data_IF_989579723022
#
_entry.id   IF_989579723022
#
_cell.length_a   1.000
_cell.length_b   1.000
_cell.length_c   1.000
_cell.angle_alpha   90.00
_cell.angle_beta   90.00
_cell.angle_gamma   90.00
#
_symmetry.space_group_name_H-M   'P 1'
#
loop_
_entity.id
_entity.type
_entity.pdbx_description
1 polymer ?
#
# COMPACT_ATOMS: atom_id res chain seq x y z
N UNK A 1 5.05 -16.14 -0.19
CA UNK A 1 6.43 -15.59 -0.27
C UNK A 1 7.05 -16.61 -0.96
N UNK A 2 6.98 -18.09 -0.80
CA UNK A 2 7.94 -19.03 -1.77
C UNK A 2 8.23 -18.26 -3.21
N UNK A 3 7.09 -18.29 -4.03
CA UNK A 3 7.06 -17.47 -4.99
C UNK A 3 7.78 -16.69 -5.34
N UNK A 4 7.51 -15.50 -4.36
CA UNK A 4 8.10 -13.93 -4.66
C UNK A 4 9.56 -14.60 -4.64
N UNK A 5 10.08 -15.29 -3.47
CA UNK A 5 11.37 -15.56 -2.91
C UNK A 5 11.94 -16.27 -4.01
N UNK A 6 11.60 -17.74 -4.76
CA UNK A 6 11.88 -18.16 -5.88
C UNK A 6 12.15 -17.93 -7.07
N UNK A 7 11.14 -16.70 -7.74
CA UNK A 7 11.34 -16.02 -8.55
C UNK A 7 12.63 -15.19 -9.27
N UNK A 8 13.45 -15.06 -8.57
CA UNK A 8 13.67 -13.95 -7.57
C UNK A 8 13.06 -12.42 -7.44
N UNK A 9 11.96 -12.15 -7.01
CA UNK A 9 11.42 -10.84 -7.23
C UNK A 9 12.32 -9.53 -6.68
N UNK A 10 11.98 -8.41 -7.48
CA UNK A 10 12.89 -7.12 -7.08
C UNK A 10 11.80 -6.60 -5.79
N UNK A 11 10.69 -6.98 -5.88
CA UNK A 11 10.11 -5.97 -4.75
C UNK A 11 8.63 -7.02 -4.85
N UNK A 12 7.86 -6.78 -3.61
CA UNK A 12 6.95 -7.35 -3.27
C UNK A 12 5.75 -6.83 -2.91
N UNK A 13 4.84 -6.36 -3.53
CA UNK A 13 4.18 -5.77 -3.15
C UNK A 13 2.36 -6.45 -2.96
N UNK A 14 1.58 -6.25 -1.51
CA UNK A 14 0.48 -6.78 -1.28
C UNK A 14 -0.34 -6.55 -0.89
N UNK A 15 -1.37 -6.22 -1.72
CA UNK A 15 -2.63 -4.87 -1.84
C UNK A 15 -4.07 -5.65 -1.35
N UNK A 16 -4.18 -4.66 -0.20
CA UNK A 16 -5.31 -5.62 0.66
C UNK A 16 -6.72 -4.32 0.58
N UNK A 17 -7.76 -4.19 1.01
CA UNK A 17 -9.26 -3.76 1.24
C UNK A 17 -8.89 -4.17 2.86
N UNK A 18 -9.20 -2.92 4.01
CA UNK A 18 -9.35 -3.64 5.04
C UNK A 18 -10.56 -3.30 6.08
N UNK A 19 -10.26 -3.38 7.06
CA UNK A 19 -11.93 -3.51 7.80
C UNK A 19 -11.85 -3.36 9.15
N UNK A 20 -12.69 -2.42 9.57
CA UNK A 20 -12.59 -2.62 11.42
C UNK A 20 -14.17 -2.25 11.89
N UNK A 21 -14.32 -2.80 13.31
CA UNK A 21 -15.51 -3.19 13.78
C UNK A 21 -15.93 -1.52 14.50
N UNK A 22 -15.43 -0.95 13.96
CA UNK A 22 -16.16 0.91 13.97
C UNK A 22 -15.62 1.89 12.62
N UNK A 23 -17.11 1.23 12.06
CA UNK A 23 -17.13 2.60 10.72
C UNK A 23 -16.74 3.48 10.63
N UNK A 24 -16.31 4.60 11.49
CA UNK A 24 -15.75 5.79 11.34
C UNK A 24 -14.84 5.65 11.07
N UNK A 25 -13.32 4.16 11.49
CA UNK A 25 -12.22 4.59 10.82
C UNK A 25 -12.02 4.19 9.26
N UNK A 26 -11.23 4.74 8.89
CA UNK A 26 -10.74 5.49 7.02
C UNK A 26 -9.42 5.45 7.24
N UNK A 27 -9.46 5.25 5.95
CA UNK A 27 -7.96 5.83 4.84
C UNK A 27 -7.37 4.52 4.74
N UNK A 28 -6.08 5.01 4.22
CA UNK A 28 -5.19 4.49 3.20
C UNK A 28 -3.88 4.22 4.73
N UNK A 29 -3.58 3.25 4.64
CA UNK A 29 -2.12 2.97 5.18
C UNK A 29 -1.43 1.57 4.85
N UNK A 30 -0.01 1.98 4.86
CA UNK A 30 0.79 0.86 4.12
C UNK A 30 1.68 0.09 5.21
N UNK A 31 1.95 -0.95 5.28
CA UNK A 31 2.51 -2.18 6.74
C UNK A 31 4.25 -2.15 6.03
N UNK A 32 4.96 -2.19 6.36
CA UNK A 32 6.64 -2.14 6.16
C UNK A 32 7.16 -3.00 7.29
N UNK A 33 7.91 -4.14 7.24
CA UNK A 33 8.47 -4.92 8.59
C UNK A 33 9.26 -3.71 9.51
N UNK A 34 10.31 -2.71 8.96
CA UNK A 34 10.98 -1.48 9.71
C UNK A 34 11.06 -0.45 9.26
N UNK A 35 11.38 0.72 9.69
CA UNK A 35 11.49 1.91 9.18
C UNK A 35 13.23 1.60 8.21
N UNK A 36 13.12 2.93 7.86
CA UNK A 36 14.94 3.46 7.40
C UNK A 36 15.25 2.62 6.07
N UNK A 37 14.31 1.76 5.31
CA UNK A 37 14.74 0.38 4.31
C UNK A 37 14.12 0.63 2.73
N UNK A 38 14.51 0.18 2.26
CA UNK A 38 13.85 0.43 0.67
C UNK A 38 12.33 0.83 0.92
N UNK A 39 11.90 -0.81 1.50
CA UNK A 39 10.32 -0.97 1.20
C UNK A 39 9.70 0.11 2.13
N UNK A 40 10.37 0.87 3.49
CA UNK A 40 9.39 2.06 3.76
C UNK A 40 9.95 3.26 2.98
N UNK A 41 10.61 3.47 2.51
CA UNK A 41 10.46 4.34 1.36
C UNK A 41 9.95 4.35 0.09
N UNK A 42 9.53 2.81 -0.60
CA UNK A 42 9.00 2.82 -1.65
C UNK A 42 7.38 2.74 -0.60
N UNK A 43 7.21 2.29 0.30
CA UNK A 43 5.82 2.50 1.25
C UNK A 43 5.05 4.13 0.97
N UNK A 44 6.56 4.81 1.47
CA UNK A 44 6.16 6.58 1.99
C UNK A 44 5.43 6.85 0.15
N UNK A 45 6.33 6.42 -1.13
CA UNK A 45 5.63 6.81 -2.18
C UNK A 45 4.56 6.44 -2.96
N UNK A 46 4.39 5.28 -2.40
CA UNK A 46 2.72 4.30 -2.88
C UNK A 46 1.61 5.09 -2.37
N UNK A 47 2.21 4.94 -0.79
CA UNK A 47 0.92 5.69 0.15
C UNK A 47 0.73 7.25 -0.79
N UNK A 48 1.66 8.14 -0.51
CA UNK A 48 1.74 9.15 -1.29
C UNK A 48 0.68 9.26 -2.17
N UNK A 49 1.01 8.55 -3.15
CA UNK A 49 0.41 8.66 -5.10
C UNK A 49 -1.16 8.09 -4.90
N UNK A 50 -1.32 7.19 -3.69
CA UNK A 50 -2.93 6.79 -3.73
C UNK A 50 -3.83 7.67 -3.33
N UNK A 51 -3.15 8.25 -1.82
CA UNK A 51 -4.04 9.63 -1.21
C UNK A 51 -4.17 10.65 -2.08
N UNK A 52 -2.82 11.18 -3.08
CA UNK A 52 -3.39 12.23 -3.88
C UNK A 52 -4.20 11.63 -5.69
N UNK A 53 -4.17 11.02 -5.64
CA UNK A 53 -5.08 10.61 -6.64
C UNK A 53 -6.75 10.17 -6.17
N UNK A 54 -6.87 9.41 -5.14
CA UNK A 54 -8.25 9.06 -4.61
C UNK A 54 -8.78 10.19 -3.29
N UNK A 55 -7.94 10.76 -3.00
CA UNK A 55 -8.30 11.47 -1.73
C UNK A 55 -8.71 10.77 -0.42
N UNK A 56 -8.38 9.76 0.20
CA UNK A 56 -8.45 8.92 1.01
C UNK A 56 -7.80 9.56 2.33
N UNK A 57 -7.85 9.53 2.92
CA UNK A 57 -7.16 10.32 4.80
C UNK A 57 -5.90 9.39 4.24
N UNK A 58 -4.66 10.28 4.79
CA UNK A 58 -3.19 9.49 4.80
C UNK A 58 -3.10 9.47 6.54
N UNK A 59 -3.27 7.96 6.64
CA UNK A 59 -2.70 7.18 7.43
C UNK A 59 -1.53 6.28 7.91
N UNK A 60 -0.50 7.32 7.17
CA UNK A 60 0.73 6.96 7.39
C UNK A 60 1.11 5.32 6.89
N UNK A 61 2.75 5.48 6.93
CA UNK A 61 3.35 4.29 6.96
C UNK A 61 3.52 3.67 8.49
N UNK A 62 3.59 2.32 8.77
CA UNK A 62 3.23 2.14 9.59
C UNK A 62 3.80 0.47 9.65
N UNK A 63 5.08 0.28 10.82
CA UNK A 63 5.67 -1.02 11.56
C UNK A 63 4.85 -1.89 11.67
N UNK A 64 4.91 -3.03 11.28
CA UNK A 64 4.08 -4.69 11.47
C UNK A 64 4.99 -5.81 11.16
N UNK A 65 6.21 -5.81 12.18
CA UNK A 65 7.40 -7.05 11.86
C UNK A 65 6.55 -8.16 12.00
N UNK A 66 5.23 -8.43 12.81
CA UNK A 66 4.36 -9.80 12.55
C UNK A 66 3.77 -9.97 11.51
N UNK A 67 3.41 -9.71 10.50
CA UNK A 67 2.67 -9.78 9.59
C UNK A 67 3.81 -10.83 8.63
N UNK A 68 3.08 -12.40 8.48
CA UNK A 68 3.81 -13.11 7.05
C UNK A 68 4.35 -12.68 5.89
N UNK A 69 3.52 -11.77 5.53
CA UNK A 69 4.18 -11.11 3.94
C UNK A 69 5.49 -10.75 4.59
N UNK A 70 5.02 -9.77 5.11
CA UNK A 70 6.76 -8.92 5.14
C UNK A 70 7.62 -9.42 5.89
N UNK A 71 7.31 -10.64 7.24
CA UNK A 71 8.47 -11.01 7.33
C UNK A 71 9.15 -12.37 7.07
N UNK A 72 8.54 -12.85 6.22
CA UNK A 72 9.24 -14.17 5.03
C UNK A 72 9.51 -14.28 3.75
N UNK A 73 9.40 -12.74 3.30
CA UNK A 73 9.80 -12.00 1.88
C UNK A 73 11.37 -11.93 1.75
N UNK A 74 12.59 -12.51 1.08
CA UNK A 74 13.58 -11.84 1.17
C UNK A 74 14.21 -10.30 0.31
N UNK A 75 13.33 -9.63 -0.60
CA UNK A 75 13.17 -8.61 -1.07
C UNK A 75 12.29 -7.54 -0.13
N UNK A 76 12.44 -6.43 -0.76
CA UNK A 76 11.58 -5.45 -0.14
C UNK A 76 10.39 -5.90 -0.81
N UNK A 77 9.49 -5.40 0.47
CA UNK A 77 7.98 -5.58 0.69
C UNK A 77 6.83 -4.84 1.11
N UNK A 78 6.42 -4.27 0.88
CA UNK A 78 4.94 -3.57 1.60
C UNK A 78 3.67 -3.95 1.60
N UNK A 79 2.39 -4.23 2.56
CA UNK A 79 1.47 -4.49 2.58
C UNK A 79 0.57 -3.04 2.41
N UNK A 80 0.27 -3.08 1.35
CA UNK A 80 -0.74 -1.64 1.21
C UNK A 80 -2.31 -2.37 1.31
N UNK A 81 -2.76 -1.17 2.65
CA UNK A 81 -4.03 -1.36 2.93
C UNK A 81 -5.02 -0.25 2.13
N UNK A 82 -5.72 -0.11 0.86
CA UNK A 82 -6.46 0.39 0.01
C UNK A 82 -7.29 1.53 0.67
N UNK A 83 -8.59 0.99 2.05
CA UNK A 83 -9.12 1.39 2.18
C UNK A 83 -9.53 0.61 3.19
N UNK A 84 -10.88 1.39 3.86
CA UNK A 84 -11.70 1.11 4.92
C UNK A 84 -13.10 0.03 4.02
N UNK A 85 -12.93 -1.02 3.79
CA UNK A 85 -14.65 -1.29 3.53
C UNK A 85 -15.75 -1.23 4.38
N UNK A 86 -15.53 -1.65 5.68
CA UNK A 86 -17.05 -0.98 6.69
C UNK A 86 -16.74 0.44 6.88
N UNK A 87 -16.27 1.91 6.40
CA UNK A 87 -16.20 3.10 6.33
C UNK A 87 -17.05 3.33 5.14
N UNK A 88 -18.23 3.78 5.01
CA UNK A 88 -19.34 4.03 3.63
C UNK A 88 -18.56 5.07 2.71
N UNK A 89 -17.70 6.05 3.17
CA UNK A 89 -16.70 6.85 2.15
C UNK A 89 -15.78 5.79 0.72
N UNK A 90 -14.98 5.30 2.28
CA UNK A 90 -14.22 4.00 1.77
C UNK A 90 -14.54 3.51 0.75
N UNK A 91 -15.75 2.66 0.78
CA UNK A 91 -15.92 1.80 0.39
C UNK A 91 -16.65 2.20 -0.78
N UNK A 92 -17.50 3.40 -0.96
CA UNK A 92 -17.90 4.12 -2.10
C UNK A 92 -16.48 4.48 -3.42
N UNK A 93 -15.60 4.93 -2.89
CA UNK A 93 -14.17 5.40 -3.62
C UNK A 93 -13.77 3.67 -4.16
N UNK A 94 -13.23 2.74 -3.17
CA UNK A 94 -13.60 1.42 -3.60
C UNK A 94 -13.93 0.63 -4.54
N UNK A 95 -15.80 0.88 -4.90
CA UNK A 95 -16.54 0.47 -5.33
C UNK A 95 -16.49 1.19 -7.25
N UNK A 96 -16.25 2.24 -7.00
CA UNK A 96 -16.61 3.55 -7.76
C UNK A 96 -16.00 3.88 -8.76
N UNK A 97 -14.06 3.51 -7.83
CA UNK A 97 -12.82 4.16 -8.78
C UNK A 97 -11.71 3.45 -8.13
N UNK A 98 -12.03 1.83 -8.30
CA UNK A 98 -10.38 1.07 -8.03
C UNK A 98 -9.50 1.37 -8.99
N UNK A 99 -9.41 1.62 -10.27
CA UNK A 99 -8.69 2.58 -11.50
C UNK A 99 -7.81 3.24 -10.63
N UNK A 100 -8.66 4.34 -9.84
CA UNK A 100 -8.21 5.12 -9.59
C UNK A 100 -6.69 4.98 -8.19
N UNK A 101 -7.46 3.77 -7.65
CA UNK A 101 -6.52 3.25 -6.60
C UNK A 101 -4.57 2.88 -7.52
N UNK A 102 -5.54 1.93 -8.32
CA UNK A 102 -4.18 1.33 -9.42
C UNK A 102 -3.53 2.54 -9.75
N UNK A 103 -4.08 3.29 -10.39
CA UNK A 103 -3.13 4.49 -10.86
C UNK A 103 -2.37 5.09 -10.16
N UNK A 104 -2.87 5.18 -8.29
CA UNK A 104 -2.13 5.78 -7.36
C UNK A 104 -0.66 5.36 -6.91
N UNK A 105 -1.30 3.58 -6.79
CA UNK A 105 -0.06 3.08 -6.79
C UNK A 105 0.95 3.18 -7.93
N UNK A 106 0.30 3.23 -9.29
CA UNK A 106 1.67 3.44 -10.27
C UNK A 106 2.28 4.59 -10.13
N UNK A 107 1.70 5.62 -9.98
CA UNK A 107 2.45 7.12 -9.77
C UNK A 107 3.33 7.03 -8.26
N UNK A 108 3.06 6.65 -7.38
CA UNK A 108 3.83 6.22 -6.58
C UNK A 108 4.92 5.17 -7.00
N UNK A 109 5.13 4.43 -7.49
CA UNK A 109 5.66 3.92 -8.22
C UNK A 109 7.06 4.01 -8.85
N UNK A 110 6.27 5.11 -9.97
CA UNK A 110 7.17 5.86 -11.19
C UNK A 110 8.16 7.23 -9.99
N UNK A 111 6.96 7.69 -8.94
CA UNK A 111 7.80 8.37 -8.20
C UNK A 111 9.32 7.79 -7.24
N UNK A 112 9.37 6.80 -6.96
CA UNK A 112 9.86 5.88 -6.18
C UNK A 112 11.17 5.25 -7.18
N UNK A 113 10.90 5.08 -7.92
CA UNK A 113 12.06 4.75 -9.33
C UNK A 113 12.80 5.91 -9.87
N UNK A 114 11.75 7.14 -9.49
CA UNK A 114 12.33 8.26 -10.45
C UNK A 114 11.98 8.41 -11.70
N UNK A 115 10.95 7.83 -12.53
CA UNK A 115 10.90 7.87 -13.10
C UNK A 115 9.54 9.07 -14.02
N UNK A 116 10.13 9.61 -15.42
CA UNK A 116 8.75 10.66 -15.64
C UNK A 116 7.14 9.83 -15.85
N UNK A 117 6.32 10.37 -15.65
CA UNK A 117 5.42 9.77 -16.07
C UNK A 117 5.08 10.21 -17.89
N UNK A 118 4.54 8.91 -18.50
CA UNK A 118 4.06 9.55 -19.97
C UNK A 118 2.99 10.38 -20.10
#
# INVERSE_FOLDING_TARGET
>A
MRLANEWPADYFISIHCNANVNPAINGTEVYVYRENTQAYWLAQHVLAGIVARVGTRDNGVRVRPSLYVLRRTQMPAILVELAYLTNTSDAMKLENDPFGFAQGIYNGLLSYFDFEPY
#
